data_IF_477257207910
#
_entry.id   IF_477257207910
#
_cell.length_a   1.000
_cell.length_b   1.000
_cell.length_c   1.000
_cell.angle_alpha   90.00
_cell.angle_beta   90.00
_cell.angle_gamma   90.00
#
_symmetry.space_group_name_H-M   'P 1'
#
loop_
_entity.id
_entity.type
_entity.pdbx_description
1 polymer ?
#
# COMPACT_ATOMS: atom_id res chain seq x y z
N UNK A 1 -31.96 3.58 -17.66
CA UNK A 1 -32.57 4.94 -17.13
C UNK A 1 -31.56 5.19 -15.82
N UNK A 2 -30.76 5.89 -15.37
CA UNK A 2 -30.23 6.51 -13.76
C UNK A 2 -31.35 7.11 -13.27
N UNK A 3 -31.75 6.97 -12.52
CA UNK A 3 -32.88 8.18 -11.60
C UNK A 3 -31.91 8.28 -10.53
N UNK A 4 -32.07 9.83 -10.72
CA UNK A 4 -31.69 10.63 -9.15
C UNK A 4 -32.60 10.78 -8.22
N UNK A 5 -32.29 10.29 -7.18
CA UNK A 5 -33.10 10.67 -6.31
C UNK A 5 -32.14 11.86 -5.06
N UNK A 6 -33.28 12.61 -4.78
CA UNK A 6 -32.53 13.50 -3.50
C UNK A 6 -33.13 12.80 -2.13
N UNK A 7 -32.47 12.95 -1.38
CA UNK A 7 -32.71 12.76 0.04
C UNK A 7 -32.12 13.55 1.08
N UNK A 8 -33.05 14.54 2.13
CA UNK A 8 -32.59 15.36 3.43
C UNK A 8 -32.39 14.06 4.86
N UNK A 9 -31.32 14.57 5.22
CA UNK A 9 -31.05 13.57 6.53
C UNK A 9 -30.27 14.80 7.31
N UNK A 10 -30.80 14.71 8.80
CA UNK A 10 -30.36 15.41 10.13
C UNK A 10 -29.51 14.74 10.16
N UNK A 11 -27.51 15.11 9.81
CA UNK A 11 -26.43 14.48 9.85
C UNK A 11 -25.93 15.15 11.25
N UNK A 12 -25.54 14.37 12.59
CA UNK A 12 -25.11 15.02 13.69
C UNK A 12 -23.20 15.24 13.39
N UNK A 13 -22.91 16.28 14.07
CA UNK A 13 -21.69 16.28 14.28
C UNK A 13 -20.88 16.04 15.65
N UNK A 14 -19.95 14.50 15.37
CA UNK A 14 -19.40 13.72 16.85
C UNK A 14 -18.45 14.28 16.98
N UNK A 15 -17.39 14.85 16.53
CA UNK A 15 -16.31 15.45 16.88
C UNK A 15 -15.86 16.49 16.06
N UNK A 16 -14.62 17.28 16.65
CA UNK A 16 -13.48 18.05 16.17
C UNK A 16 -12.67 17.98 16.48
N UNK A 17 -11.36 18.12 15.22
CA UNK A 17 -10.11 17.28 15.81
C UNK A 17 -9.26 17.87 14.93
N UNK A 18 -8.08 18.12 15.09
CA UNK A 18 -7.05 19.18 14.47
C UNK A 18 -6.80 18.53 13.25
N UNK A 19 -6.27 16.63 13.35
CA UNK A 19 -6.30 16.19 11.98
C UNK A 19 -7.51 15.48 11.45
N UNK A 20 -7.25 14.76 10.92
CA UNK A 20 -8.23 13.33 10.66
C UNK A 20 -7.90 13.04 9.28
N UNK A 21 -7.21 11.89 9.68
CA UNK A 21 -6.72 10.34 8.74
C UNK A 21 -7.24 9.52 7.99
N UNK A 22 -8.22 9.51 6.63
CA UNK A 22 -9.09 8.52 6.07
C UNK A 22 -8.24 7.38 5.37
N UNK A 23 -8.67 6.42 6.08
CA UNK A 23 -7.97 4.78 5.87
C UNK A 23 -6.52 4.38 6.53
N UNK A 24 -7.09 3.35 7.52
CA UNK A 24 -6.19 3.09 8.13
C UNK A 24 -4.68 1.71 7.24
N UNK A 25 -4.35 2.29 6.19
CA UNK A 25 -3.42 1.38 5.83
C UNK A 25 -1.90 1.64 6.32
N UNK A 26 -0.92 1.18 5.67
CA UNK A 26 0.48 2.15 6.10
C UNK A 26 0.40 3.29 6.48
N UNK A 27 0.29 4.11 5.29
CA UNK A 27 0.19 5.42 5.46
C UNK A 27 -0.57 6.19 6.16
N UNK A 28 -1.92 5.32 6.51
CA UNK A 28 -2.63 6.59 7.52
C UNK A 28 -2.22 6.56 8.74
N UNK A 29 -1.91 4.88 9.09
CA UNK A 29 -1.07 4.43 10.53
C UNK A 29 -0.12 5.45 11.06
N UNK A 30 1.22 5.67 9.92
CA UNK A 30 2.28 6.42 9.90
C UNK A 30 1.64 8.17 9.99
N UNK A 31 0.54 8.24 9.53
CA UNK A 31 0.09 9.69 9.15
C UNK A 31 -0.54 10.01 10.69
N UNK A 32 -1.06 9.04 11.27
CA UNK A 32 -1.66 9.80 12.54
C UNK A 32 -1.15 9.58 13.60
N UNK A 33 0.09 8.09 13.94
CA UNK A 33 1.45 8.50 14.80
C UNK A 33 1.91 9.86 14.66
N UNK A 34 2.33 10.45 13.62
CA UNK A 34 3.35 11.25 13.63
C UNK A 34 2.68 12.58 13.97
N UNK A 35 1.06 12.58 13.42
CA UNK A 35 0.28 13.87 13.59
C UNK A 35 -0.13 13.71 15.13
N UNK A 36 -0.17 12.41 15.82
CA UNK A 36 -0.79 12.71 17.40
C UNK A 36 1.05 12.81 18.44
N UNK A 37 2.32 12.36 17.74
CA UNK A 37 3.44 12.55 18.44
C UNK A 37 3.54 14.19 18.28
N UNK A 38 3.48 14.91 17.21
CA UNK A 38 3.50 16.32 17.32
C UNK A 38 2.33 17.20 18.00
N UNK A 39 1.83 16.54 18.83
CA UNK A 39 0.85 17.19 20.37
C UNK A 39 -0.91 17.15 19.55
N UNK A 40 -1.15 17.06 17.93
CA UNK A 40 -2.17 17.05 17.85
C UNK A 40 -3.12 16.04 18.29
N UNK A 41 -4.81 16.67 17.91
CA UNK A 41 -5.86 15.73 18.47
C UNK A 41 -6.23 15.50 17.07
N UNK A 42 -5.66 13.81 16.70
CA UNK A 42 -5.95 12.99 15.61
C UNK A 42 -7.05 11.99 15.82
N UNK A 43 -8.06 11.80 14.02
CA UNK A 43 -8.65 10.53 14.45
C UNK A 43 -8.35 9.92 13.15
N UNK A 44 -8.07 8.91 13.36
CA UNK A 44 -7.93 7.57 12.20
C UNK A 44 -9.35 7.07 11.89
N UNK A 45 -9.81 7.03 10.63
CA UNK A 45 -11.15 6.37 10.36
C UNK A 45 -10.50 5.32 9.43
N UNK A 46 -11.07 4.22 9.57
CA UNK A 46 -10.88 2.48 9.03
C UNK A 46 -11.77 1.94 8.75
N UNK A 47 -12.22 1.73 7.51
CA UNK A 47 -13.22 1.20 6.94
C UNK A 47 -13.49 -0.50 7.94
N UNK A 48 -12.20 -1.23 7.60
CA UNK A 48 -12.21 -2.65 8.50
C UNK A 48 -11.94 -2.89 9.66
N UNK A 49 -11.57 -3.70 10.06
CA UNK A 49 -11.53 -4.05 11.74
C UNK A 49 -10.23 -4.18 11.93
N UNK A 50 -9.47 -3.91 11.22
CA UNK A 50 -7.85 -3.96 11.29
C UNK A 50 -7.02 -2.28 10.96
N UNK A 51 -5.97 -2.39 11.27
CA UNK A 51 -5.24 -1.57 10.95
C UNK A 51 -3.55 -2.05 9.80
N UNK A 52 -3.50 -1.55 9.06
CA UNK A 52 -2.02 -2.13 8.70
C UNK A 52 -2.37 -2.68 6.98
N UNK A 53 -3.87 -2.19 6.34
CA UNK A 53 -4.09 -2.30 4.84
C UNK A 53 -3.93 -3.95 4.25
N UNK A 54 -2.64 -3.35 3.28
CA UNK A 54 -2.53 -4.52 2.62
C UNK A 54 -1.58 -5.70 3.33
N UNK A 55 -0.81 -5.12 4.54
CA UNK A 55 -0.24 -5.89 4.84
C UNK A 55 -0.62 -6.90 6.47
N UNK A 56 -2.18 -6.46 6.43
CA UNK A 56 -2.42 -7.28 7.72
C UNK A 56 -3.66 -7.62 6.63
N UNK A 57 -4.75 -7.25 6.32
CA UNK A 57 -6.15 -7.72 5.83
C UNK A 57 -5.91 -8.21 3.94
N UNK A 58 -5.18 -7.56 3.44
CA UNK A 58 -5.00 -7.50 2.17
C UNK A 58 -3.72 -9.23 1.98
N UNK A 59 -3.34 -9.78 2.93
CA UNK A 59 -2.05 -10.28 2.75
C UNK A 59 -1.26 -10.52 2.32
N UNK A 60 -0.41 -9.85 1.92
CA UNK A 60 0.34 -9.33 1.51
C UNK A 60 1.63 -9.92 2.15
N UNK A 61 2.74 -11.23 2.11
CA UNK A 61 3.21 -11.91 2.61
C UNK A 61 4.65 -11.36 2.96
N UNK A 62 4.94 -10.37 2.38
CA UNK A 62 6.52 -9.98 2.42
C UNK A 62 6.77 -8.78 2.70
N UNK A 63 7.48 -8.10 3.00
CA UNK A 63 7.77 -6.30 2.69
C UNK A 63 8.65 -6.11 1.83
N UNK A 64 8.15 -5.70 0.70
CA UNK A 64 9.43 -4.87 -0.51
C UNK A 64 10.60 -4.83 0.47
N UNK A 65 11.48 -4.62 0.04
CA UNK A 65 13.22 -3.90 0.25
C UNK A 65 13.13 -2.59 1.04
N UNK A 66 13.87 -2.62 2.58
CA UNK A 66 13.83 -2.13 3.39
C UNK A 66 15.39 -0.54 2.95
N UNK A 67 16.35 -1.72 1.98
CA UNK A 67 17.79 -1.28 1.70
C UNK A 67 18.10 -0.60 0.55
N UNK A 68 18.55 -0.06 0.14
CA UNK A 68 19.34 0.27 -0.99
C UNK A 68 20.10 -0.58 -1.26
N UNK A 69 20.60 -1.98 -0.81
CA UNK A 69 21.46 -3.09 -1.47
C UNK A 69 22.57 -2.62 -0.28
N UNK A 70 22.98 -0.94 0.25
CA UNK A 70 23.78 -1.00 1.41
C UNK A 70 23.30 -0.54 2.81
N UNK A 71 22.39 -0.17 3.26
CA UNK A 71 21.67 0.05 4.19
C UNK A 71 20.26 0.28 3.94
N UNK A 72 19.80 0.40 5.49
CA UNK A 72 18.16 0.98 5.83
C UNK A 72 18.00 2.46 4.96
N UNK A 73 17.10 2.18 3.87
CA UNK A 73 16.83 3.75 3.61
C UNK A 73 15.56 4.19 4.17
N UNK A 74 14.77 3.52 4.49
CA UNK A 74 12.91 3.55 4.80
C UNK A 74 13.11 3.70 6.47
N UNK A 75 13.74 5.06 7.02
CA UNK A 75 13.73 5.19 8.18
C UNK A 75 12.90 5.61 9.42
N UNK A 76 12.21 6.14 10.17
CA UNK A 76 12.06 6.88 11.45
C UNK A 76 10.54 5.66 11.33
N UNK A 77 9.48 6.38 11.40
CA UNK A 77 8.33 5.17 11.98
C UNK A 77 8.02 4.25 10.67
N UNK A 78 8.73 4.04 9.68
CA UNK A 78 8.88 3.43 8.64
C UNK A 78 9.58 2.12 9.30
N UNK A 79 10.82 2.73 9.76
CA UNK A 79 11.75 1.51 10.12
C UNK A 79 11.44 1.26 11.57
N UNK A 80 10.61 1.84 12.51
CA UNK A 80 10.39 1.29 13.97
C UNK A 80 9.34 0.18 13.92
N UNK A 81 7.94 0.05 12.64
CA UNK A 81 7.18 -0.39 12.51
C UNK A 81 7.76 -2.15 11.70
N UNK A 82 8.91 -1.70 11.20
CA UNK A 82 9.69 -2.77 10.15
C UNK A 82 10.70 -3.92 11.20
N UNK A 83 11.53 -2.94 12.03
CA UNK A 83 11.54 -3.86 12.97
C UNK A 83 11.05 -4.61 13.96
N UNK A 84 10.27 -3.96 14.46
CA UNK A 84 9.11 -4.94 15.41
C UNK A 84 8.14 -5.71 14.34
N UNK A 85 8.35 -5.53 13.24
CA UNK A 85 7.66 -6.81 12.49
C UNK A 85 8.47 -8.35 11.82
N UNK A 86 9.59 -7.70 11.50
CA UNK A 86 10.80 -8.29 11.56
C UNK A 86 10.69 -9.38 12.62
N UNK A 87 11.21 -8.72 13.83
CA UNK A 87 11.30 -9.44 14.96
C UNK A 87 10.23 -10.31 15.34
N UNK A 88 8.89 -10.73 14.82
CA UNK A 88 8.21 -11.55 14.97
C UNK A 88 8.17 -12.73 14.04
N UNK A 89 9.15 -12.42 13.20
CA UNK A 89 9.28 -13.77 12.17
C UNK A 89 10.31 -14.57 12.55
N UNK A 90 10.59 -15.97 13.18
CA UNK A 90 11.66 -16.64 13.93
C UNK A 90 12.55 -17.05 12.71
N UNK A 91 12.24 -17.28 11.85
CA UNK A 91 13.49 -17.81 10.78
C UNK A 91 14.41 -16.52 9.90
N UNK A 92 14.14 -15.37 10.50
CA UNK A 92 14.61 -14.18 10.38
C UNK A 92 15.82 -13.22 10.48
N UNK A 93 16.90 -13.51 10.68
CA UNK A 93 18.36 -12.66 11.22
C UNK A 93 17.70 -10.86 11.17
N UNK A 94 18.32 -10.72 12.54
CA UNK A 94 18.19 -8.86 12.92
C UNK A 94 18.93 -7.97 12.06
N UNK A 95 19.84 -8.42 10.65
CA UNK A 95 20.43 -7.70 9.66
C UNK A 95 19.35 -7.90 8.23
N UNK A 96 18.73 -9.13 8.16
CA UNK A 96 18.01 -8.69 6.93
C UNK A 96 16.77 -8.12 7.08
N UNK A 97 16.89 -6.87 5.41
CA UNK A 97 16.58 -6.05 5.60
C UNK A 97 15.19 -6.14 4.13
N UNK A 98 15.70 -7.02 3.28
CA UNK A 98 15.06 -6.75 2.11
C UNK A 98 14.14 -8.23 1.59
N UNK A 99 13.00 -8.09 1.48
CA UNK A 99 11.89 -9.59 1.16
C UNK A 99 11.58 -10.01 2.23
N UNK A 100 11.61 -9.42 3.54
CA UNK A 100 11.38 -10.34 4.65
C UNK A 100 9.92 -10.37 4.80
N UNK A 101 9.75 -11.96 5.75
CA UNK A 101 8.09 -12.12 5.84
C UNK A 101 7.36 -11.49 6.58
N UNK A 102 5.96 -11.07 6.14
CA UNK A 102 5.45 -10.36 7.25
C UNK A 102 4.18 -11.21 8.22
N UNK A 103 4.66 -11.84 9.35
CA UNK A 103 3.42 -12.06 10.08
C UNK A 103 2.24 -11.24 10.23
N UNK A 104 0.69 -11.35 9.26
CA UNK A 104 -0.37 -10.15 9.52
C UNK A 104 -0.94 -10.07 10.78
N UNK A 105 -0.90 -11.24 11.54
CA UNK A 105 -1.84 -10.57 13.10
C UNK A 105 -0.89 -10.20 13.89
N UNK A 106 0.58 -10.35 14.42
CA UNK A 106 1.85 -9.96 14.88
C UNK A 106 1.95 -8.52 13.89
N UNK A 107 1.33 -7.86 13.17
CA UNK A 107 1.40 -6.42 12.44
C UNK A 107 0.63 -5.32 12.62
N UNK A 108 -0.46 -6.50 12.48
CA UNK A 108 -2.09 -6.08 13.20
C UNK A 108 -1.41 -5.52 14.65
N UNK A 109 -1.31 -6.16 15.83
CA UNK A 109 -1.16 -5.62 17.17
C UNK A 109 0.15 -4.30 16.90
N UNK A 110 1.36 -4.92 16.19
CA UNK A 110 1.96 -3.67 16.16
C UNK A 110 1.86 -2.28 15.94
N UNK A 111 0.58 -2.23 14.48
CA UNK A 111 0.02 -0.94 14.51
C UNK A 111 -0.81 -0.46 15.21
N UNK A 112 -1.51 -1.05 15.86
CA UNK A 112 -2.69 -0.91 17.50
C UNK A 112 -1.80 -0.48 18.43
N UNK A 113 -0.99 -0.95 18.78
CA UNK A 113 -0.16 -0.48 19.82
C UNK A 113 0.56 0.74 19.46
N UNK A 114 1.51 1.16 18.23
CA UNK A 114 1.91 2.20 18.17
C UNK A 114 0.85 3.57 17.84
N UNK A 115 -0.46 3.41 16.84
CA UNK A 115 -1.33 4.06 16.76
C UNK A 115 -1.93 4.63 18.29
N UNK A 116 -1.96 3.59 18.80
CA UNK A 116 -2.89 4.16 20.81
C UNK A 116 -2.14 5.18 21.05
N UNK A 117 -0.61 4.56 21.13
CA UNK A 117 0.09 4.59 22.49
C UNK A 117 1.20 6.60 22.01
N UNK A 118 0.57 6.68 20.64
CA UNK A 118 0.60 8.00 19.84
C UNK A 118 -0.26 9.01 20.19
N UNK A 119 -1.26 8.23 21.06
CA UNK A 119 -2.34 9.10 21.41
C UNK A 119 -3.44 9.11 20.18
N UNK A 120 -3.17 9.11 19.40
CA UNK A 120 -4.40 8.96 17.93
C UNK A 120 -5.77 8.19 18.12
N UNK A 121 -6.77 8.61 17.92
CA UNK A 121 -8.14 8.29 18.09
C UNK A 121 -8.01 7.24 16.95
N UNK A 122 -8.59 5.63 16.67
CA UNK A 122 -8.95 4.86 15.90
C UNK A 122 -10.89 4.81 15.67
N UNK A 123 -11.76 4.68 14.73
CA UNK A 123 -12.59 4.37 14.40
C UNK A 123 -12.65 3.05 13.19
N UNK A 124 -12.77 1.78 13.93
CA UNK A 124 -13.02 1.13 12.78
C UNK A 124 -14.17 1.03 12.60
N UNK A 125 -14.57 0.02 11.22
CA UNK A 125 -15.68 -0.09 10.83
C UNK A 125 -16.62 1.21 10.44
N UNK A 126 -15.89 1.99 9.95
CA UNK A 126 -16.37 3.56 9.61
C UNK A 126 -15.90 3.95 8.45
N UNK A 127 -16.94 3.87 7.46
CA UNK A 127 -16.49 4.42 5.95
C UNK A 127 -16.15 5.61 5.43
N UNK A 128 -15.97 6.03 5.03
CA UNK A 128 -15.75 7.39 4.23
C UNK A 128 -16.98 7.56 3.17
N UNK A 129 -18.25 8.66 3.68
CA UNK A 129 -19.11 8.45 2.57
C UNK A 129 -19.41 9.87 1.46
N UNK A 130 -18.49 10.68 1.90
CA UNK A 130 -18.68 11.84 1.52
C UNK A 130 -17.49 13.24 2.09
N UNK A 131 -17.26 14.33 1.61
CA UNK A 131 -16.55 15.43 1.91
C UNK A 131 -17.48 16.37 1.82
N UNK A 132 -17.46 17.37 3.36
CA UNK A 132 -17.51 18.82 2.77
C UNK A 132 -16.86 19.78 2.68
N UNK A 133 -17.05 20.22 1.46
CA UNK A 133 -16.11 21.36 1.09
C UNK A 133 -16.45 22.50 0.32
N UNK A 134 -15.85 23.60 0.78
CA UNK A 134 -16.33 24.71 0.51
C UNK A 134 -14.96 25.30 -0.52
N UNK A 135 -14.76 26.10 -1.75
CA UNK A 135 -13.57 27.36 -1.98
C UNK A 135 -12.39 26.04 -1.83
N UNK A 136 -12.03 24.88 -1.95
CA UNK A 136 -10.50 24.44 -1.90
C UNK A 136 -10.47 23.92 -0.81
N UNK A 137 -11.32 23.73 0.19
CA UNK A 137 -11.09 23.53 1.61
C UNK A 137 -12.19 22.67 2.17
N UNK A 138 -11.86 21.40 2.82
CA UNK A 138 -12.70 20.42 3.55
C UNK A 138 -12.95 20.84 4.84
N UNK A 139 -14.10 21.22 5.26
CA UNK A 139 -14.93 21.11 6.22
C UNK A 139 -15.02 19.92 7.28
N UNK A 140 -15.44 19.21 6.61
CA UNK A 140 -15.74 17.84 7.54
C UNK A 140 -16.06 16.64 6.66
N UNK A 141 -15.36 15.31 7.27
CA UNK A 141 -15.97 14.69 6.54
C UNK A 141 -17.34 13.70 6.65
N UNK A 142 -18.36 13.62 5.92
CA UNK A 142 -19.25 12.43 6.15
C UNK A 142 -19.02 10.91 6.37
N UNK A 143 -19.01 9.74 7.42
CA UNK A 143 -18.80 8.49 7.39
C UNK A 143 -20.49 7.95 7.64
N UNK A 144 -20.16 6.70 7.60
CA UNK A 144 -21.09 5.75 7.67
C UNK A 144 -21.02 4.49 8.69
N UNK A 145 -21.03 4.53 9.62
CA UNK A 145 -20.83 3.32 10.78
C UNK A 145 -21.98 2.50 11.61
N UNK A 146 -22.04 1.88 12.28
CA UNK A 146 -23.55 1.53 13.35
C UNK A 146 -24.29 2.21 13.98
N UNK A 147 -23.82 3.42 13.98
CA UNK A 147 -24.93 4.52 14.41
C UNK A 147 -25.25 5.50 13.69
N UNK A 148 -24.94 4.46 12.10
CA UNK A 148 -25.69 5.73 11.02
C UNK A 148 -24.70 6.42 10.32
N UNK A 149 -25.19 7.80 9.42
CA UNK A 149 -24.81 8.87 9.25
C UNK A 149 -23.97 9.90 10.46
N UNK A 150 -22.96 10.08 10.42
CA UNK A 150 -22.23 11.27 11.07
C UNK A 150 -21.14 12.34 10.88
N UNK A 151 -21.32 13.61 11.03
CA UNK A 151 -19.86 14.54 10.18
C UNK A 151 -19.07 14.22 11.87
N UNK A 152 -17.97 14.58 11.38
CA UNK A 152 -16.63 14.84 11.95
C UNK A 152 -15.59 15.85 11.14
N UNK A 153 -15.38 16.91 11.78
CA UNK A 153 -14.51 17.94 11.70
C UNK A 153 -13.01 17.77 11.85
N UNK A 154 -12.46 18.31 11.33
CA UNK A 154 -10.91 18.80 11.67
C UNK A 154 -10.64 20.68 10.77
N UNK A 155 -9.28 20.89 11.46
CA UNK A 155 -8.51 21.81 10.77
C UNK A 155 -7.92 21.12 9.39
N UNK A 156 -7.05 20.13 9.45
CA UNK A 156 -6.75 19.49 8.20
C UNK A 156 -6.79 18.04 8.18
N UNK A 157 -6.86 17.18 6.99
CA UNK A 157 -7.44 15.96 6.88
C UNK A 157 -6.50 15.30 5.60
N UNK A 158 -5.88 14.09 5.91
CA UNK A 158 -5.26 13.18 5.31
C UNK A 158 -6.10 11.96 4.55
N UNK A 159 -6.01 12.04 3.26
CA UNK A 159 -6.45 10.77 2.38
C UNK A 159 -4.87 9.84 2.39
N UNK A 160 -5.28 8.92 3.34
CA UNK A 160 -4.75 7.59 3.02
C UNK A 160 -5.47 6.21 2.43
N UNK A 161 -6.50 6.59 1.50
CA UNK A 161 -8.16 5.27 1.32
C UNK A 161 -7.01 4.68 0.26
N UNK A 162 -6.18 4.95 -0.47
CA UNK A 162 -5.37 4.15 -0.87
C UNK A 162 -5.80 4.55 -2.71
N UNK A 163 -7.19 4.83 -2.64
CA UNK A 163 -8.33 5.22 -3.77
C UNK A 163 -8.52 6.68 -4.03
N UNK A 164 -8.01 7.71 -3.11
CA UNK A 164 -8.08 9.15 -3.04
C UNK A 164 -9.52 9.66 -2.58
N UNK A 165 -10.34 8.42 -1.91
CA UNK A 165 -11.75 9.19 -1.39
C UNK A 165 -11.74 10.25 -1.24
N UNK A 166 -11.22 10.84 -0.03
CA UNK A 166 -11.08 12.16 0.30
C UNK A 166 -10.93 13.06 -0.63
N UNK A 167 -10.30 13.19 -1.05
CA UNK A 167 -9.28 14.30 -2.04
C UNK A 167 -10.31 14.18 -3.25
N UNK A 168 -10.35 13.53 -4.15
CA UNK A 168 -11.91 13.30 -4.93
C UNK A 168 -13.02 14.10 -4.00
N UNK A 169 -13.73 13.35 -2.84
CA UNK A 169 -14.25 13.88 -2.19
C UNK A 169 -14.61 15.53 -1.69
N UNK A 170 -13.52 15.97 -2.13
CA UNK A 170 -13.06 17.44 -1.58
C UNK A 170 -13.13 18.30 -3.21
N UNK A 171 -12.79 17.66 -3.90
CA UNK A 171 -13.04 18.34 -5.37
C UNK A 171 -11.34 18.03 -6.19
N UNK A 172 -10.54 17.38 -5.63
CA UNK A 172 -9.48 17.26 -6.39
C UNK A 172 -9.57 16.64 -7.68
N UNK A 173 -8.71 16.84 -8.77
CA UNK A 173 -8.66 16.33 -9.87
C UNK A 173 -7.75 15.02 -9.60
N UNK A 174 -8.11 13.44 -10.39
CA UNK A 174 -7.53 12.61 -10.56
C UNK A 174 -7.12 12.06 -11.70
N UNK A 175 -6.14 11.59 -11.64
CA UNK A 175 -5.58 10.54 -12.51
C UNK A 175 -5.72 8.74 -12.33
N UNK A 176 -6.29 8.37 -13.82
CA UNK A 176 -6.66 6.25 -13.75
C UNK A 176 -5.85 5.86 -14.35
N UNK A 177 -5.03 5.26 -14.27
CA UNK A 177 -4.39 4.43 -15.27
C UNK A 177 -3.47 5.27 -16.28
N UNK A 178 -2.61 4.05 -16.94
CA UNK A 178 -2.05 4.25 -18.02
C UNK A 178 -3.07 5.58 -19.18
N UNK A 179 -1.86 5.98 -19.93
CA UNK A 179 -2.65 6.75 -21.49
C UNK A 179 -4.10 5.64 -21.77
N UNK A 180 -4.08 4.75 -22.07
CA UNK A 180 -5.15 3.91 -21.93
C UNK A 180 -6.31 3.84 -21.46
N UNK A 181 -6.28 4.09 -19.90
CA UNK A 181 -7.34 4.20 -18.81
C UNK A 181 -6.83 2.35 -17.97
N UNK A 182 -5.67 1.62 -18.73
CA UNK A 182 -5.36 0.44 -18.56
C UNK A 182 -4.81 0.26 -16.77
N UNK A 183 -5.09 -0.05 -15.74
CA UNK A 183 -4.79 0.00 -14.55
C UNK A 183 -4.22 -1.63 -14.44
N UNK A 184 -2.95 -1.34 -13.28
CA UNK A 184 -2.20 -2.61 -13.35
C UNK A 184 -2.92 -3.98 -12.49
N UNK A 185 -2.62 -5.20 -13.03
CA UNK A 185 -3.73 -6.57 -12.87
C UNK A 185 -3.49 -6.45 -11.15
N UNK A 186 -4.70 -6.70 -10.06
CA UNK A 186 -4.67 -7.23 -8.59
C UNK A 186 -4.75 -8.30 -8.31
N UNK A 187 -4.30 -8.34 -7.27
CA UNK A 187 -3.95 -9.82 -6.74
C UNK A 187 -4.99 -10.17 -5.14
N UNK A 188 -5.39 -11.25 -5.04
CA UNK A 188 -6.22 -11.81 -3.80
C UNK A 188 -4.82 -12.69 -3.42
N UNK A 189 -4.38 -12.32 -2.32
CA UNK A 189 -3.38 -13.01 -1.36
C UNK A 189 -3.93 -14.05 -0.58
N UNK A 190 -3.37 -15.33 -0.32
CA UNK A 190 -3.84 -15.93 0.34
C UNK A 190 -2.85 -16.83 1.47
N UNK A 191 -3.44 -17.34 2.05
CA UNK A 191 -2.03 -18.58 3.27
C UNK A 191 -2.53 -19.90 3.13
N UNK A 192 -1.70 -20.60 3.02
CA UNK A 192 -1.45 -22.09 3.05
C UNK A 192 -1.35 -22.06 4.24
N UNK A 193 -1.47 -23.45 5.25
CA UNK A 193 -1.32 -23.95 6.25
C UNK A 193 -1.18 -25.31 6.41
N UNK A 194 -0.64 -26.13 7.35
CA UNK A 194 -0.12 -27.47 7.38
C UNK A 194 0.56 -27.98 6.16
N UNK A 195 1.62 -27.51 6.03
CA UNK A 195 2.90 -27.07 5.04
C UNK A 195 3.77 -28.33 5.63
N UNK A 196 4.88 -29.04 4.90
CA UNK A 196 5.59 -29.51 5.38
C UNK A 196 7.16 -28.30 5.46
N UNK A 197 7.41 -27.98 6.66
CA UNK A 197 8.58 -26.53 6.77
C UNK A 197 9.88 -27.03 5.44
N UNK A 198 10.37 -27.95 6.50
CA UNK A 198 11.57 -28.69 5.80
C UNK A 198 11.85 -29.16 4.34
N UNK A 199 10.81 -29.86 3.80
CA UNK A 199 10.42 -29.98 2.11
C UNK A 199 10.18 -28.72 1.66
N UNK A 200 9.80 -27.77 2.01
CA UNK A 200 9.35 -26.16 1.29
C UNK A 200 10.63 -25.56 1.02
N UNK A 201 11.86 -25.72 2.11
CA UNK A 201 12.62 -24.83 2.46
C UNK A 201 13.97 -25.92 1.80
N UNK A 202 14.05 -26.91 1.86
CA UNK A 202 15.21 -27.99 1.08
C UNK A 202 14.79 -28.55 -0.33
N UNK A 203 13.54 -29.32 -0.20
CA UNK A 203 13.41 -30.03 -1.67
C UNK A 203 12.77 -29.49 -2.62
N UNK A 204 11.68 -28.59 -2.43
CA UNK A 204 11.00 -27.91 -3.47
C UNK A 204 11.65 -26.65 -3.73
N UNK A 205 12.59 -25.92 -2.91
CA UNK A 205 13.03 -23.93 -2.78
C UNK A 205 13.29 -23.85 -4.37
N UNK A 206 14.08 -24.35 -4.79
CA UNK A 206 14.34 -24.56 -6.52
C UNK A 206 13.21 -24.54 -7.08
N UNK A 207 12.40 -25.13 -7.15
CA UNK A 207 11.04 -25.23 -7.90
C UNK A 207 9.69 -23.80 -7.76
N UNK A 208 10.25 -23.58 -6.22
CA UNK A 208 9.14 -22.68 -5.49
C UNK A 208 9.88 -21.40 -6.32
N UNK A 209 10.76 -20.96 -6.30
CA UNK A 209 11.72 -19.83 -6.46
C UNK A 209 12.45 -19.51 -8.10
N UNK A 210 12.03 -20.22 -8.86
CA UNK A 210 12.81 -20.23 -9.66
C UNK A 210 11.78 -19.89 -10.85
N UNK A 211 12.34 -18.65 -11.65
CA UNK A 211 11.43 -17.74 -12.77
C UNK A 211 12.12 -18.10 -13.89
N UNK A 212 11.72 -18.69 -14.54
CA UNK A 212 11.82 -19.20 -16.25
C UNK A 212 10.69 -19.70 -16.50
N UNK A 213 10.26 -20.16 -17.74
CA UNK A 213 9.24 -20.82 -18.58
C UNK A 213 10.08 -22.31 -18.55
N UNK A 214 10.48 -22.92 -17.63
CA UNK A 214 10.35 -24.44 -17.75
C UNK A 214 9.70 -24.97 -17.11
N UNK A 215 9.42 -26.72 -16.76
CA UNK A 215 9.05 -27.32 -16.30
C UNK A 215 9.81 -27.35 -14.93
N UNK A 216 10.85 -26.72 -14.67
CA UNK A 216 11.59 -26.56 -13.18
C UNK A 216 11.16 -25.39 -12.39
N UNK A 217 9.84 -24.83 -12.95
CA UNK A 217 9.07 -23.41 -12.29
C UNK A 217 8.07 -23.98 -11.46
N UNK A 218 7.49 -23.49 -10.81
CA UNK A 218 6.35 -23.90 -10.12
C UNK A 218 5.39 -22.84 -10.97
N UNK A 219 5.96 -21.87 -10.82
CA UNK A 219 4.61 -21.19 -11.52
C UNK A 219 4.20 -21.50 -12.84
N UNK A 220 5.42 -22.11 -13.97
CA UNK A 220 5.23 -22.42 -15.24
C UNK A 220 4.47 -23.57 -15.51
N UNK A 221 4.76 -24.51 -14.51
CA UNK A 221 3.75 -25.47 -14.32
C UNK A 221 2.22 -25.24 -14.08
N UNK A 222 2.00 -24.76 -12.95
CA UNK A 222 0.79 -23.94 -12.78
C UNK A 222 -0.15 -23.55 -14.28
N UNK A 223 0.59 -22.62 -14.75
CA UNK A 223 0.41 -21.79 -15.66
C UNK A 223 -0.06 -22.69 -16.84
N UNK A 224 0.26 -23.29 -17.01
CA UNK A 224 0.29 -24.77 -18.20
C UNK A 224 -0.50 -25.76 -17.38
N UNK A 225 -1.26 -26.12 -16.76
CA UNK A 225 -2.17 -27.33 -16.46
C UNK A 225 -3.08 -26.86 -16.48
N UNK A 226 -4.08 -27.38 -17.60
CA UNK A 226 -5.32 -27.08 -18.52
C UNK A 226 -6.47 -27.74 -17.33
N UNK A 227 -6.31 -28.28 -16.11
CA UNK A 227 -7.25 -28.22 -15.17
C UNK A 227 -6.81 -26.99 -14.10
N UNK A 228 -6.03 -25.71 -14.09
CA UNK A 228 -5.83 -25.08 -13.14
C UNK A 228 -5.94 -23.27 -14.35
N UNK A 229 -7.43 -23.23 -14.79
CA UNK A 229 -7.67 -22.76 -15.98
C UNK A 229 -7.85 -21.20 -15.79
N UNK A 230 -7.75 -21.08 -14.29
CA UNK A 230 -7.78 -19.62 -13.88
C UNK A 230 -6.31 -19.11 -13.42
N UNK A 231 -5.40 -19.54 -13.57
CA UNK A 231 -3.68 -19.19 -13.65
C UNK A 231 -3.26 -18.76 -14.90
N UNK A 232 -3.53 -17.79 -15.01
CA UNK A 232 -3.11 -17.50 -16.83
C UNK A 232 -1.95 -16.96 -16.48
N UNK A 233 -1.08 -16.88 -15.66
CA UNK A 233 0.21 -16.06 -15.96
C UNK A 233 1.23 -16.47 -14.85
N UNK A 234 2.58 -16.45 -14.80
CA UNK A 234 3.11 -16.99 -13.72
C UNK A 234 3.90 -15.70 -12.66
N UNK A 235 2.59 -15.11 -12.23
CA UNK A 235 2.73 -14.15 -10.96
C UNK A 235 2.83 -15.42 -10.04
N UNK A 236 3.92 -15.17 -9.34
CA UNK A 236 4.06 -16.29 -8.61
C UNK A 236 5.23 -15.88 -7.00
N UNK A 237 4.40 -14.98 -6.15
CA UNK A 237 5.40 -14.53 -4.86
C UNK A 237 4.73 -15.09 -3.27
N UNK A 238 5.59 -15.96 -2.88
CA UNK A 238 5.84 -16.54 -1.18
C UNK A 238 6.60 -16.94 -1.00
N UNK A 239 5.74 -16.74 0.54
CA UNK A 239 7.06 -16.62 1.93
C UNK A 239 6.53 -17.75 2.86
N UNK A 240 7.66 -17.77 3.59
CA UNK A 240 7.58 -18.68 5.06
C UNK A 240 6.84 -18.23 5.68
N UNK A 241 5.90 -18.08 6.76
CA UNK A 241 5.69 -16.57 7.44
C UNK A 241 5.63 -17.47 8.86
N UNK A 242 5.64 -18.58 9.26
CA UNK A 242 5.83 -19.47 10.07
C UNK A 242 6.23 -20.77 10.30
N UNK A 243 6.15 -21.73 10.82
CA UNK A 243 6.29 -23.19 10.77
C UNK A 243 5.08 -23.34 10.22
N UNK A 244 5.24 -24.27 8.84
CA UNK A 244 4.08 -24.97 8.17
C UNK A 244 3.30 -23.57 7.67
N UNK A 245 3.57 -22.77 7.79
CA UNK A 245 2.64 -21.29 7.13
C UNK A 245 3.29 -20.87 5.95
N UNK A 246 2.50 -20.80 4.42
CA UNK A 246 3.32 -20.48 3.44
C UNK A 246 2.00 -19.33 3.39
N UNK A 247 2.94 -17.56 3.01
CA UNK A 247 1.55 -17.00 2.27
C UNK A 247 2.31 -16.47 0.94
N UNK A 248 1.09 -16.39 0.05
CA UNK A 248 0.84 -16.13 -1.58
C UNK A 248 0.34 -14.79 -1.58
N UNK A 249 1.28 -14.07 -2.50
CA UNK A 249 0.73 -13.03 -3.50
C UNK A 249 0.92 -13.41 -5.25
N UNK A 250 -0.06 -14.47 -5.31
CA UNK A 250 -0.28 -14.97 -6.24
C UNK A 250 -1.13 -14.72 -7.40
N UNK A 251 -1.13 -15.04 -8.69
CA UNK A 251 -2.24 -14.85 -9.35
C UNK A 251 -2.88 -13.60 -9.80
N UNK A 252 -3.17 -13.37 -10.97
CA UNK A 252 -3.48 -12.19 -11.60
C UNK A 252 -4.58 -12.03 -12.19
N UNK A 253 -5.56 -10.51 -11.24
CA UNK A 253 -7.06 -10.04 -11.90
C UNK A 253 -6.78 -8.98 -12.09
N UNK A 254 -6.96 -9.21 -14.14
CA UNK A 254 -7.13 -8.07 -14.80
C UNK A 254 -7.79 -7.21 -15.34
N UNK A 255 -7.70 -6.18 -15.90
CA UNK A 255 -8.92 -4.71 -16.02
C UNK A 255 -9.56 -4.60 -14.56
N UNK A 256 -9.72 -4.80 -13.61
CA UNK A 256 -10.28 -4.25 -12.33
C UNK A 256 -10.48 -3.18 -12.07
N UNK A 257 -11.33 -2.59 -12.04
CA UNK A 257 -11.87 -1.22 -11.72
C UNK A 257 -12.13 -1.48 -10.27
N UNK A 258 -10.92 -0.24 -9.46
CA UNK A 258 -11.28 -0.57 -7.25
C UNK A 258 -12.15 0.23 -7.22
N UNK A 259 -13.02 1.28 -8.01
CA UNK A 259 -13.84 2.18 -7.65
C UNK A 259 -14.87 1.50 -8.11
N UNK A 260 -15.42 0.54 -8.74
CA UNK A 260 -16.27 -0.41 -9.32
C UNK A 260 -16.97 -1.45 -8.49
N UNK A 261 -18.05 -1.23 -7.10
CA UNK A 261 -18.06 -2.24 -6.10
C UNK A 261 -18.70 -3.45 -7.13
N UNK A 262 -19.18 -3.52 -7.89
CA UNK A 262 -19.55 -4.78 -8.49
C UNK A 262 -18.31 -5.59 -9.08
N UNK A 263 -17.37 -4.60 -9.56
CA UNK A 263 -16.13 -5.45 -10.05
C UNK A 263 -15.04 -6.07 -9.29
N UNK A 264 -15.14 -4.91 -8.03
CA UNK A 264 -14.23 -5.87 -6.87
C UNK A 264 -14.92 -7.12 -6.19
N UNK A 265 -16.54 -6.70 -6.05
CA UNK A 265 -17.17 -7.94 -5.39
C UNK A 265 -16.94 -9.28 -6.72
N UNK A 266 -17.14 -9.23 -7.90
CA UNK A 266 -16.74 -10.51 -8.70
C UNK A 266 -15.15 -10.43 -8.21
N UNK A 267 -14.08 -9.57 -8.41
CA UNK A 267 -12.97 -10.15 -8.48
C UNK A 267 -12.41 -10.92 -7.06
N UNK A 268 -13.24 -10.65 -5.99
CA UNK A 268 -12.78 -11.46 -4.93
C UNK A 268 -13.51 -12.27 -4.77
N UNK A 269 -14.47 -13.08 -5.50
CA UNK A 269 -15.04 -14.76 -5.66
C UNK A 269 -14.51 -15.20 -6.80
N UNK A 270 -13.54 -14.43 -7.54
CA UNK A 270 -12.67 -14.96 -8.60
C UNK A 270 -11.89 -15.10 -7.95
N UNK A 271 -11.14 -14.52 -7.10
CA UNK A 271 -9.41 -14.16 -6.22
C UNK A 271 -9.70 -15.71 -5.36
N UNK A 272 -10.64 -16.26 -4.79
CA UNK A 272 -10.73 -17.27 -4.42
C UNK A 272 -10.60 -18.91 -4.66
N UNK A 273 -11.62 -18.50 -5.70
CA UNK A 273 -11.41 -19.50 -7.22
C UNK A 273 -9.83 -20.17 -7.73
N UNK A 274 -9.08 -19.15 -7.61
CA UNK A 274 -7.38 -18.59 -7.94
C UNK A 274 -6.64 -19.48 -7.02
N UNK A 275 -7.28 -18.64 -5.66
CA UNK A 275 -6.37 -19.69 -4.97
C UNK A 275 -6.33 -21.05 -4.32
N UNK A 276 -7.62 -21.14 -4.80
CA UNK A 276 -8.23 -22.96 -4.36
C UNK A 276 -7.39 -23.61 -5.68
N UNK A 277 -7.03 -22.59 -6.73
CA UNK A 277 -6.21 -23.42 -7.83
C UNK A 277 -5.35 -24.13 -7.73
N UNK A 278 -4.56 -22.84 -6.73
CA UNK A 278 -3.37 -22.91 -6.22
C UNK A 278 -2.86 -23.65 -5.52
N UNK A 279 -3.84 -24.02 -4.57
CA UNK A 279 -3.69 -24.89 -3.35
C UNK A 279 -3.73 -26.64 -3.91
N UNK A 280 -4.20 -26.75 -5.01
CA UNK A 280 -4.88 -28.28 -6.31
C UNK A 280 -3.15 -28.48 -6.79
N UNK A 281 -3.14 -27.37 -7.61
CA UNK A 281 -1.84 -27.39 -8.02
C UNK A 281 -0.50 -27.30 -7.34
N UNK A 282 -0.19 -27.15 -6.13
CA UNK A 282 1.28 -27.04 -5.31
C UNK A 282 0.92 -28.26 -4.71
N UNK A 283 -0.45 -29.38 -4.48
CA UNK A 283 -0.66 -30.25 -4.14
C UNK A 283 0.35 -31.04 -5.33
N UNK A 284 -0.48 -31.42 -6.36
CA UNK A 284 0.11 -31.84 -7.28
C UNK A 284 1.93 -31.89 -7.79
N UNK A 285 2.32 -30.72 -7.52
CA UNK A 285 3.60 -30.69 -8.69
C UNK A 285 4.47 -30.64 -7.24
N UNK A 286 4.38 -30.17 -5.73
CA UNK A 286 5.21 -30.75 -5.32
C UNK A 286 4.45 -30.85 -3.52
N UNK A 287 4.02 -32.33 -3.72
CA UNK A 287 3.29 -33.18 -2.64
C UNK A 287 4.35 -33.21 -1.57
N UNK A 288 5.62 -33.20 -1.73
CA UNK A 288 6.48 -33.74 -0.74
C UNK A 288 6.17 -32.18 0.56
N UNK A 289 6.01 -31.04 -0.04
CA UNK A 289 5.59 -29.70 1.36
C UNK A 289 4.28 -29.46 1.22
N UNK A 290 3.37 -30.27 -0.09
CA UNK A 290 2.08 -29.77 0.34
C UNK A 290 1.01 -30.56 -0.03
N UNK A 291 1.05 -32.39 0.27
CA UNK A 291 0.38 -32.84 0.32
C UNK A 291 -1.36 -32.75 1.22
N UNK A 292 -0.38 -31.94 2.62
CA UNK A 292 -1.31 -31.98 3.61
C UNK A 292 -1.83 -30.58 4.20
N UNK A 293 -1.30 -29.42 2.91
CA UNK A 293 -1.96 -28.31 3.20
C UNK A 293 -3.45 -28.14 2.81
N UNK A 294 -3.81 -26.83 4.06
CA UNK A 294 -4.88 -26.54 3.54
C UNK A 294 -5.05 -25.07 3.31
N UNK A 295 -5.86 -24.80 2.70
CA UNK A 295 -6.38 -23.04 2.75
C UNK A 295 -6.74 -22.81 4.37
N UNK A 296 -5.86 -22.04 5.00
CA UNK A 296 -5.83 -20.95 5.69
C UNK A 296 -6.70 -19.69 5.87
N UNK A 297 -6.36 -19.08 5.26
CA UNK A 297 -6.83 -18.09 4.78
C UNK A 297 -6.95 -16.93 3.64
N UNK A 298 -7.76 -16.48 3.14
CA UNK A 298 -7.90 -15.58 1.89
C UNK A 298 -7.65 -14.03 2.23
N UNK A 299 -6.97 -13.34 1.48
CA UNK A 299 -7.47 -11.27 2.04
C UNK A 299 -8.65 -10.79 2.16
N UNK A 300 -8.94 -10.40 3.38
CA UNK A 300 -10.30 -9.45 3.24
C UNK A 300 -10.67 -8.52 2.15
N UNK A 301 -9.52 -7.79 2.02
CA UNK A 301 -8.94 -6.71 1.03
C UNK A 301 -8.33 -7.28 0.28
N UNK A 302 -8.95 -7.10 -1.25
CA UNK A 302 -8.19 -7.18 -2.87
C UNK A 302 -6.88 -6.39 -2.90
N UNK A 303 -5.84 -7.51 -2.84
CA UNK A 303 -4.47 -6.28 -3.29
C UNK A 303 -4.55 -5.30 -4.43
N UNK A 304 -5.31 -4.71 -4.77
CA UNK A 304 -5.39 -3.27 -6.01
C UNK A 304 -3.58 -2.68 -5.61
N UNK A 305 -3.30 -2.82 -6.63
CA UNK A 305 -2.27 -2.20 -6.96
C UNK A 305 -1.83 -0.96 -7.74
N UNK A 306 -3.36 0.14 -8.54
CA UNK A 306 -3.13 0.93 -8.76
C UNK A 306 -4.44 1.39 -8.70
N UNK A 307 -5.07 2.65 -8.79
CA UNK A 307 -6.29 3.30 -8.93
C UNK A 307 -6.31 4.76 -8.95
N UNK A 308 -6.52 5.58 -8.17
CA UNK A 308 -6.53 7.22 -8.86
C UNK A 308 -5.01 7.58 -8.16
N UNK A 309 -5.08 8.22 -9.01
CA UNK A 309 -3.59 9.50 -8.71
C UNK A 309 -3.91 10.62 -8.36
N UNK A 310 -4.09 11.19 -7.56
CA UNK A 310 -4.11 12.41 -7.17
C UNK A 310 -3.42 13.85 -8.20
N UNK A 311 -3.53 14.81 -8.77
CA UNK A 311 -3.10 15.82 -9.56
C UNK A 311 -2.63 16.90 -8.11
N UNK A 312 -1.01 16.64 -7.47
CA UNK A 312 -0.42 17.59 -7.14
C UNK A 312 0.55 18.45 -7.71
N UNK A 313 0.83 19.29 -6.85
CA UNK A 313 1.61 20.24 -6.98
C UNK A 313 3.28 20.06 -7.95
N UNK A 314 3.46 18.93 -7.29
CA UNK A 314 4.30 17.95 -8.33
C UNK A 314 4.12 16.44 -8.38
N UNK A 315 4.17 15.92 -9.74
CA UNK A 315 3.71 14.56 -10.51
C UNK A 315 5.31 14.16 -10.67
N UNK A 316 5.64 13.23 -9.98
CA UNK A 316 7.16 12.16 -9.58
C UNK A 316 6.47 11.14 -10.73
N UNK A 317 7.86 11.08 -11.75
CA UNK A 317 7.62 10.83 -13.13
C UNK A 317 8.70 9.54 -13.09
N UNK A 318 8.23 8.37 -13.93
CA UNK A 318 9.66 7.83 -14.56
C UNK A 318 10.85 8.69 -15.37
N UNK A 319 10.91 9.65 -15.32
CA UNK A 319 12.51 10.09 -15.73
C UNK A 319 12.83 10.64 -14.30
N UNK A 320 12.50 10.58 -13.39
CA UNK A 320 12.83 11.12 -11.83
C UNK A 320 13.74 9.80 -11.34
N UNK A 321 13.10 8.62 -11.55
CA UNK A 321 13.33 7.50 -11.67
C UNK A 321 14.69 7.31 -12.06
N UNK A 322 14.92 7.35 -13.68
CA UNK A 322 15.89 7.14 -14.08
C UNK A 322 17.06 8.45 -14.29
N UNK A 323 16.41 9.57 -13.71
CA UNK A 323 18.14 10.41 -13.38
C UNK A 323 18.52 10.05 -11.83
N UNK A 324 17.60 9.61 -10.72
CA UNK A 324 18.17 8.97 -9.49
C UNK A 324 17.60 10.35 -8.38
N UNK A 325 16.86 11.41 -9.37
CA UNK A 325 16.70 12.90 -8.67
C UNK A 325 16.54 13.20 -7.22
N UNK A 326 16.77 13.86 -7.24
CA UNK A 326 17.08 14.61 -5.64
C UNK A 326 16.12 16.03 -5.78
N UNK A 327 15.68 16.23 -4.62
CA UNK A 327 14.62 17.24 -4.22
C UNK A 327 15.22 17.97 -3.51
N UNK A 328 15.15 19.43 -3.27
CA UNK A 328 14.70 20.32 -2.14
C UNK A 328 14.18 20.06 -1.18
N UNK A 329 12.77 20.02 -1.63
CA UNK A 329 11.94 19.94 -0.49
C UNK A 329 12.00 18.23 -0.16
N UNK A 330 12.48 17.39 -0.45
CA UNK A 330 12.97 15.99 -0.10
C UNK A 330 12.32 15.18 1.30
N UNK A 331 10.83 14.13 1.29
CA UNK A 331 10.37 14.08 2.69
C UNK A 331 10.98 12.57 2.90
N UNK A 332 11.98 12.25 1.76
CA UNK A 332 12.12 10.83 1.74
C UNK A 332 12.40 10.22 0.57
N UNK A 333 13.55 9.02 0.81
CA UNK A 333 13.84 8.47 -0.38
C UNK A 333 13.26 6.98 -0.91
N UNK A 334 13.15 6.47 -1.96
CA UNK A 334 12.66 5.46 -2.84
C UNK A 334 13.52 4.83 -3.43
N UNK A 335 14.17 3.06 -3.01
CA UNK A 335 14.92 2.26 -3.88
C UNK A 335 14.19 1.11 -4.58
N UNK A 336 13.27 1.35 -4.35
CA UNK A 336 12.05 0.09 -5.39
C UNK A 336 12.42 0.32 -6.61
N UNK A 337 12.27 -0.59 -7.19
CA UNK A 337 11.89 -0.25 -8.74
C UNK A 337 10.88 -0.21 -9.04
N UNK A 338 10.64 0.09 -10.59
CA UNK A 338 9.62 0.35 -10.83
C UNK A 338 8.81 -0.78 -11.01
N UNK A 339 8.07 -1.49 -10.32
CA UNK A 339 7.00 -2.70 -10.82
C UNK A 339 6.05 -2.59 -11.51
N UNK A 340 6.16 -2.79 -12.52
CA UNK A 340 4.47 -2.40 -13.68
C UNK A 340 4.56 -4.28 -13.98
N UNK A 341 3.49 -4.13 -13.38
CA UNK A 341 2.83 -5.82 -14.01
C UNK A 341 2.25 -6.04 -15.03
N UNK A 342 2.57 -7.21 -16.12
CA UNK A 342 1.92 -7.16 -17.35
C UNK A 342 0.67 -6.88 -17.90
N UNK A 343 0.07 -6.06 -18.67
CA UNK A 343 -1.49 -6.33 -19.04
C UNK A 343 -2.25 -7.46 -19.67
N UNK A 344 -3.18 -7.73 -19.46
CA UNK A 344 -3.61 -8.68 -20.32
C UNK A 344 -3.11 -8.88 -21.78
N UNK A 345 -2.86 -7.82 -22.45
CA UNK A 345 -2.53 -7.42 -23.93
C UNK A 345 -1.07 -8.09 -24.33
N UNK A 346 -0.74 -8.32 -22.95
CA UNK A 346 0.99 -8.91 -22.89
C UNK A 346 1.09 -10.11 -22.73
N UNK A 347 0.18 -10.76 -22.08
CA UNK A 347 -0.15 -11.78 -21.51
C UNK A 347 0.41 -13.22 -22.56
N UNK A 348 0.47 -13.02 -23.80
CA UNK A 348 0.92 -14.00 -24.78
C UNK A 348 2.15 -14.07 -25.08
N UNK A 349 2.66 -12.92 -24.54
CA UNK A 349 3.96 -12.77 -25.00
C UNK A 349 5.17 -12.92 -23.26
N UNK A 350 4.16 -13.65 -22.61
CA UNK A 350 4.17 -13.98 -21.32
C UNK A 350 4.65 -15.35 -21.66
N UNK A 351 3.39 -16.36 -22.20
CA UNK A 351 3.43 -18.04 -22.63
C UNK A 351 4.73 -18.12 -23.40
N UNK A 352 4.72 -16.81 -24.40
CA UNK A 352 5.37 -17.65 -25.36
C UNK A 352 7.30 -17.03 -24.81
N UNK A 353 7.46 -16.92 -23.80
CA UNK A 353 8.60 -16.00 -23.05
C UNK A 353 9.40 -15.46 -23.32
N UNK A 354 8.60 -14.63 -24.66
CA UNK A 354 9.53 -13.10 -25.22
C UNK A 354 8.84 -11.89 -24.32
N UNK A 355 8.26 -12.14 -23.05
CA UNK A 355 8.04 -10.75 -22.57
C UNK A 355 9.31 -10.58 -21.14
N UNK A 356 9.73 -9.53 -21.44
CA UNK A 356 10.70 -8.92 -20.86
C UNK A 356 10.12 -7.98 -19.13
N UNK A 357 10.07 -8.47 -18.41
CA UNK A 357 9.49 -7.71 -17.11
C UNK A 357 9.82 -6.13 -16.73
N UNK A 358 10.90 -5.94 -17.24
CA UNK A 358 11.26 -4.31 -17.18
C UNK A 358 11.88 -3.59 -18.38
N UNK A 359 11.25 -2.94 -18.56
CA UNK A 359 11.49 -1.77 -19.40
C UNK A 359 12.64 -0.66 -18.41
N UNK A 360 12.85 -0.63 -17.02
CA UNK A 360 13.36 0.61 -16.29
C UNK A 360 14.89 -0.41 -15.97
N UNK A 361 15.70 -0.06 -15.99
CA UNK A 361 16.83 -0.77 -14.91
C UNK A 361 16.76 -0.49 -13.77
N UNK A 362 17.20 -1.52 -12.94
CA UNK A 362 16.78 -1.40 -11.33
C UNK A 362 17.63 -0.84 -11.02
N UNK A 363 17.56 -0.33 -9.55
CA UNK A 363 18.75 0.03 -9.02
C UNK A 363 19.85 -0.14 -8.28
N UNK A 364 20.80 0.15 -8.58
CA UNK A 364 22.34 -0.14 -8.09
C UNK A 364 22.44 -0.26 -6.92
N UNK A 365 23.54 -0.89 -5.98
CA UNK A 365 24.05 -0.45 -4.72
C UNK A 365 24.09 1.21 -4.61
N UNK A 366 23.10 1.29 -3.32
CA UNK A 366 23.40 3.04 -2.76
C UNK A 366 22.54 3.65 -3.40
N UNK A 367 21.75 3.54 -4.98
CA UNK A 367 21.17 4.26 -5.58
C UNK A 367 19.62 4.67 -5.27
N UNK A 368 18.74 5.34 -4.92
CA UNK A 368 17.86 5.53 -4.51
C UNK A 368 17.14 7.05 -5.44
N UNK A 369 16.03 7.45 -5.59
CA UNK A 369 15.58 8.36 -5.79
C UNK A 369 14.84 9.25 -4.84
N UNK A 370 14.82 10.53 -4.74
CA UNK A 370 13.84 11.79 -3.78
C UNK A 370 12.18 11.37 -3.69
N UNK A 371 11.55 11.77 -2.75
CA UNK A 371 10.08 12.02 -2.65
C UNK A 371 10.47 13.40 -2.24
N UNK A 372 9.40 14.12 -3.19
CA UNK A 372 9.20 15.52 -3.11
C UNK A 372 7.80 16.13 -2.15
N UNK A 373 8.36 16.87 -1.05
CA UNK A 373 6.39 17.03 0.23
C UNK A 373 5.70 17.63 -1.47
N UNK A 374 5.40 18.23 -2.31
CA UNK A 374 4.86 18.66 -3.07
C UNK A 374 3.90 17.78 -3.96
N UNK A 375 4.70 16.32 -4.20
CA UNK A 375 3.91 15.25 -4.59
C UNK A 375 2.12 14.83 -3.20
N UNK A 376 2.48 15.42 -2.07
CA UNK A 376 1.55 15.45 -1.05
C UNK A 376 0.16 16.22 -0.96
N UNK A 377 0.56 17.42 -2.03
CA UNK A 377 -0.09 18.38 -2.11
C UNK A 377 -1.19 18.51 -3.32
N UNK A 378 -2.73 18.24 -2.46
CA UNK A 378 -3.30 18.61 -4.19
C UNK A 378 -3.52 19.94 -4.43
N UNK A 379 -3.70 20.12 -5.90
CA UNK A 379 -4.13 21.48 -6.59
C UNK A 379 -5.17 21.72 -6.10
N UNK A 380 -5.30 22.68 -5.51
CA UNK A 380 -6.81 23.50 -5.37
C UNK A 380 -6.76 23.29 -4.13
N UNK A 381 -6.46 22.70 -3.14
CA UNK A 381 -7.09 21.90 -2.32
C UNK A 381 -6.27 22.69 -0.98
N UNK A 382 -6.63 23.56 -0.25
CA UNK A 382 -5.71 24.06 0.92
C UNK A 382 -5.56 23.59 2.34
N UNK A 383 -6.25 22.62 2.56
CA UNK A 383 -5.91 21.61 3.97
C UNK A 383 -6.37 20.13 3.77
N UNK A 384 -6.10 19.07 2.57
CA UNK A 384 -6.22 18.04 2.30
C UNK A 384 -4.77 17.73 2.03
N UNK A 385 -4.49 16.81 2.61
CA UNK A 385 -3.15 16.02 1.95
C UNK A 385 -2.86 14.47 1.61
N UNK A 386 -2.15 14.27 0.99
CA UNK A 386 -2.20 12.73 0.44
C UNK A 386 -1.32 12.23 0.61
N UNK A 387 -1.29 10.61 1.00
CA UNK A 387 -0.58 9.90 1.31
C UNK A 387 -0.33 8.24 0.76
N UNK A 388 0.57 7.54 0.71
CA UNK A 388 0.54 6.18 0.00
C UNK A 388 0.42 5.79 -1.47
N UNK A 389 -0.53 4.94 -1.88
CA UNK A 389 -0.83 4.63 -2.75
C UNK A 389 -1.03 5.82 -4.13
N UNK A 390 -1.93 6.99 -3.24
CA UNK A 390 -2.76 7.95 -4.27
C UNK A 390 -2.23 9.08 -4.83
N UNK A 391 -0.87 9.25 -4.35
CA UNK A 391 0.02 10.98 -4.17
C UNK A 391 0.48 10.93 -5.56
N UNK A 392 0.41 12.01 -5.92
CA UNK A 392 0.90 12.51 -7.17
C UNK A 392 1.84 11.85 -8.28
N UNK A 393 2.15 10.94 -8.71
CA UNK A 393 3.00 10.51 -9.61
C UNK A 393 2.34 10.36 -11.04
N UNK A 394 3.36 9.56 -11.95
CA UNK A 394 2.67 8.94 -13.43
C UNK A 394 2.58 7.39 -13.19
N UNK A 395 1.57 6.81 -13.93
CA UNK A 395 1.62 5.31 -14.02
C UNK A 395 2.49 4.36 -13.75
N UNK A 396 3.58 5.06 -14.23
CA UNK A 396 4.60 4.05 -14.23
C UNK A 396 5.41 4.22 -12.97
N UNK A 397 5.71 5.53 -12.10
CA UNK A 397 6.53 5.78 -11.17
C UNK A 397 5.53 5.10 -10.14
N UNK A 398 4.12 5.24 -9.90
CA UNK A 398 2.97 4.65 -8.72
C UNK A 398 3.63 2.90 -9.07
N UNK A 399 3.93 2.27 -9.90
CA UNK A 399 4.70 0.83 -9.46
C UNK A 399 5.99 0.73 -8.68
N UNK A 400 6.38 2.00 -8.79
CA UNK A 400 7.68 2.41 -7.57
C UNK A 400 7.13 2.74 -6.25
N UNK A 401 6.54 3.77 -6.09
CA UNK A 401 6.26 3.76 -4.69
C UNK A 401 4.68 3.45 -4.16
N UNK A 402 4.08 2.90 -4.33
CA UNK A 402 2.69 2.35 -3.71
C UNK A 402 3.10 1.65 -3.17
N UNK A 403 4.09 0.59 -3.11
CA UNK A 403 4.67 -0.38 -2.02
C UNK A 403 4.52 0.02 -0.29
N UNK A 404 4.43 -0.85 0.40
CA UNK A 404 4.23 -0.35 1.94
C UNK A 404 5.42 0.67 2.51
N UNK A 405 6.97 0.06 1.71
CA UNK A 405 7.87 1.15 2.49
C UNK A 405 7.65 2.86 2.25
N UNK A 406 7.91 3.05 1.07
CA UNK A 406 7.50 4.47 0.72
C UNK A 406 6.14 5.03 1.42
N UNK A 407 5.31 4.39 1.31
CA UNK A 407 4.04 4.59 1.61
C UNK A 407 3.51 4.88 3.07
N UNK A 408 4.76 3.99 3.98
CA UNK A 408 5.04 4.68 5.57
C UNK A 408 6.05 5.84 5.68
N UNK A 409 6.54 6.02 4.85
CA UNK A 409 7.90 7.54 4.35
C UNK A 409 6.45 8.47 4.41
N UNK A 410 5.89 8.80 3.85
CA UNK A 410 4.59 9.67 2.91
C UNK A 410 3.64 9.82 3.91
N UNK A 411 3.11 8.82 4.81
CA UNK A 411 2.32 8.71 5.97
C UNK A 411 3.25 9.60 6.76
N UNK A 412 4.16 9.23 7.22
CA UNK A 412 4.85 9.95 8.63
C UNK A 412 5.07 11.66 7.93
N UNK A 413 5.58 11.94 6.90
CA UNK A 413 5.57 12.90 6.55
C UNK A 413 4.21 13.82 6.09
N UNK A 414 3.52 13.73 5.90
CA UNK A 414 1.96 14.04 5.70
C UNK A 414 1.54 14.34 7.07
N UNK A 415 1.88 13.54 8.02
CA UNK A 415 1.19 14.03 9.65
C UNK A 415 2.40 14.73 10.17
N UNK A 416 3.35 14.91 9.76
CA UNK A 416 3.98 16.28 10.55
C UNK A 416 3.69 17.08 10.33
N UNK A 417 3.43 17.03 8.34
CA UNK A 417 3.03 18.62 8.04
C UNK A 417 1.54 18.87 7.79
N UNK A 418 1.05 18.12 8.58
CA UNK A 418 -0.59 18.65 8.94
C UNK A 418 -0.57 19.40 10.19
N UNK A 419 0.01 18.53 11.41
CA UNK A 419 0.28 19.25 12.73
C UNK A 419 1.02 20.75 12.65
N UNK A 420 2.25 20.63 11.36
CA UNK A 420 2.78 22.11 11.24
C UNK A 420 1.58 23.16 10.52
N UNK A 421 0.69 22.40 9.94
CA UNK A 421 -0.40 23.50 8.97
C UNK A 421 -1.27 24.02 10.52
N UNK A 422 -1.99 23.18 11.32
CA UNK A 422 -2.80 23.46 12.25
C UNK A 422 -2.32 24.29 13.00
N UNK A 423 -0.60 24.67 13.32
CA UNK A 423 -0.45 26.11 14.27
C UNK A 423 -1.17 27.01 13.56
N UNK A 424 -0.82 27.02 12.09
CA UNK A 424 -1.27 28.44 11.83
C UNK A 424 -2.74 28.42 11.87
N UNK A 425 -3.35 30.12 12.24
CA UNK A 425 -4.82 30.60 12.24
C UNK A 425 -5.75 30.15 11.41
N UNK A 426 -5.07 29.95 9.93
CA UNK A 426 -5.72 29.60 8.66
C UNK A 426 -4.60 28.82 8.20
N UNK A 427 -4.94 27.27 8.19
CA UNK A 427 -4.26 26.12 7.66
C UNK A 427 -4.38 26.14 6.50
N UNK A 428 -2.65 26.31 5.94
CA UNK A 428 -2.07 25.74 4.65
C UNK A 428 -1.52 24.68 4.31
N UNK A 429 -1.67 23.72 3.55
CA UNK A 429 -0.31 22.44 3.30
C UNK A 429 0.48 23.03 1.97
N UNK A 430 0.42 24.32 1.36
CA UNK A 430 0.95 25.00 0.87
C UNK A 430 2.40 25.72 1.11
N UNK A 431 2.08 26.09 2.34
CA UNK A 431 2.14 27.31 3.16
C UNK A 431 3.27 26.44 4.24
N UNK A 432 3.33 25.10 4.44
CA UNK A 432 4.61 24.62 5.34
C UNK A 432 6.04 25.39 5.09
N UNK A 433 6.34 25.38 5.95
CA UNK A 433 7.97 25.55 5.42
C UNK A 433 8.63 24.14 5.77
N UNK A 434 8.83 23.87 4.33
CA UNK A 434 9.68 22.53 4.14
C UNK A 434 11.10 22.30 4.99
N UNK A 435 11.59 23.35 4.95
CA UNK A 435 12.91 23.36 5.96
C UNK A 435 12.47 22.51 7.12
N UNK A 436 11.66 23.50 7.66
CA UNK A 436 11.28 22.74 9.72
C UNK A 436 10.24 20.95 9.07
N UNK A 437 10.00 21.59 8.06
CA UNK A 437 9.16 19.73 8.25
C UNK A 437 10.90 18.50 7.95
N UNK A 438 11.76 19.11 6.92
CA UNK A 438 12.75 18.37 6.89
C UNK A 438 13.24 18.02 8.27
N UNK A 439 13.46 19.37 9.05
CA UNK A 439 14.10 19.49 10.54
C UNK A 439 13.24 18.20 11.66
N UNK A 440 12.20 18.27 11.26
CA UNK A 440 11.51 17.42 11.92
C UNK A 440 11.26 15.82 11.44
N UNK A 441 11.42 15.63 10.80
CA UNK A 441 11.59 14.53 10.02
C UNK A 441 12.98 13.85 10.20
N UNK A 442 13.73 14.51 10.17
CA UNK A 442 15.32 14.35 10.60
C UNK A 442 15.52 14.08 12.32
N UNK A 443 14.95 14.42 12.83
CA UNK A 443 14.54 14.59 14.46
C UNK A 443 14.14 13.29 14.99
N UNK A 444 13.11 12.98 14.48
CA UNK A 444 11.98 11.49 13.90
C UNK A 444 12.93 10.30 13.46
N UNK A 445 14.20 10.89 12.95
CA UNK A 445 15.11 9.89 12.86
C UNK A 445 14.70 8.84 10.72
N UNK A 446 14.35 10.00 10.16
CA UNK A 446 14.12 9.81 8.79
C UNK A 446 15.53 9.80 8.13
N UNK A 447 15.52 8.89 6.86
CA UNK A 447 16.61 9.27 5.91
C UNK A 447 16.55 10.59 4.99
N UNK A 448 16.87 11.37 4.25
CA UNK A 448 16.71 12.23 3.77
C UNK A 448 17.88 12.64 2.85
N UNK A 449 18.42 13.46 1.35
CA UNK A 449 19.81 13.08 1.02
C UNK A 449 20.63 14.15 1.72
N UNK A 450 20.13 15.11 2.13
CA UNK A 450 21.04 16.14 2.87
C UNK A 450 21.55 15.54 3.79
N UNK A 451 21.28 14.22 4.45
CA UNK A 451 22.35 12.97 5.45
C UNK A 451 23.42 12.28 4.76
N UNK A 452 23.69 12.66 3.30
CA UNK A 452 24.44 11.66 2.53
C UNK A 452 26.29 12.41 3.11
N UNK A 453 26.24 13.11 3.80
CA UNK A 453 28.14 13.57 4.25
C UNK A 453 28.34 11.99 5.09
#
# INVERSE_FOLDING_TARGET
MKENVSMTFDVPVRGEYDVIVAGGGPAGCTAAIASAREGKRTLLIEATTALGGMGTMGLVPTWCPFSDKKKMIYRGLAGEIFVKSRACVPSVSAGWLDWVPINAEELKRIYDEMVTESGAIVLFQTNLCGVRAENGKAEAILVSNKQGLSLYKAKVFIDCTGDADLALGAGAECEKGNAKGTVQPSTHCFILANVDTYAYEHQVNDLMHRRDTSDQSMSYLLMKDPELDLIVDTHFCNSLLAPGTVGFNAGHIFNLDSTDPMAVSEALLKGRRIAEQFLRGLKKYAPEAFANAYMAQTGTLMGIRESRRVVCDYRLTANDYVNRQSFDDEIGRNSYYIDIHNSIDELDKVKDGTFSPSRFERYGEGESHGIPYRCLTPVGLSNVLVAGRCIGSDSAMNGSIRVMPPCLVTGEAAGIAAAMACDKDTPDIHAVDVSALQENLLRHGAYLHINQE
#
